data_IF_718090668054
#
_entry.id   IF_718090668054
#
_cell.length_a   1.000
_cell.length_b   1.000
_cell.length_c   1.000
_cell.angle_alpha   90.00
_cell.angle_beta   90.00
_cell.angle_gamma   90.00
#
_symmetry.space_group_name_H-M   'P 1'
#
loop_
_entity.id
_entity.type
_entity.pdbx_description
1 polymer ?
#
# COMPACT_ATOMS: atom_id res chain seq x y z
N UNK A 1 -18.18 -2.85 -21.50
CA UNK A 1 -18.25 -2.45 -20.40
C UNK A 1 -16.54 -2.61 -20.05
N UNK A 2 -15.52 -3.14 -20.32
CA UNK A 2 -14.27 -3.73 -19.73
C UNK A 2 -13.44 -2.32 -19.82
N UNK A 3 -13.64 -1.42 -20.62
CA UNK A 3 -12.95 0.10 -20.93
C UNK A 3 -12.79 0.86 -20.03
N UNK A 4 -14.45 0.73 -18.64
CA UNK A 4 -14.73 1.83 -17.93
C UNK A 4 -14.03 1.93 -17.02
N UNK A 5 -13.92 0.91 -16.16
CA UNK A 5 -13.54 0.19 -15.22
C UNK A 5 -12.00 0.41 -15.28
N UNK A 6 -10.93 0.04 -15.64
CA UNK A 6 -9.47 0.62 -15.66
C UNK A 6 -9.33 2.18 -16.19
N UNK A 7 -10.07 3.09 -16.26
CA UNK A 7 -10.05 4.45 -16.35
C UNK A 7 -10.89 4.98 -15.08
N UNK A 8 -11.65 4.12 -14.39
CA UNK A 8 -12.12 4.89 -13.02
C UNK A 8 -11.21 4.37 -11.87
N UNK A 9 -10.03 3.41 -12.03
CA UNK A 9 -9.55 2.79 -10.67
C UNK A 9 -8.09 4.06 -10.67
N UNK A 10 -7.93 4.97 -11.86
CA UNK A 10 -7.06 5.75 -11.98
C UNK A 10 -7.27 7.10 -11.22
N UNK A 11 -8.86 7.17 -11.20
CA UNK A 11 -9.36 8.68 -10.70
C UNK A 11 -9.59 8.30 -8.89
N UNK A 12 -9.73 7.04 -8.35
CA UNK A 12 -10.22 6.78 -7.19
C UNK A 12 -8.95 6.66 -6.23
N UNK A 13 -7.72 6.72 -6.67
CA UNK A 13 -6.06 6.52 -5.90
C UNK A 13 -6.49 8.07 -5.10
N UNK A 14 -7.31 8.57 -4.62
CA UNK A 14 -7.27 9.47 -3.65
C UNK A 14 -7.33 9.72 -2.36
N UNK A 15 -5.66 10.02 -2.10
CA UNK A 15 -5.26 10.64 -0.74
C UNK A 15 -4.92 8.97 0.56
N UNK A 16 -4.00 8.28 -0.09
CA UNK A 16 -3.77 6.93 0.94
C UNK A 16 -3.17 7.81 2.71
N UNK A 17 -3.60 7.94 3.42
CA UNK A 17 -2.57 8.35 4.57
C UNK A 17 -3.04 7.23 5.81
N UNK A 18 -1.48 6.44 6.44
CA UNK A 18 -1.65 5.12 7.19
C UNK A 18 -1.64 5.64 8.13
N UNK A 19 -2.10 6.13 9.02
CA UNK A 19 -1.55 6.78 11.04
C UNK A 19 -2.20 5.48 11.41
N UNK A 20 -1.46 5.06 12.53
CA UNK A 20 -1.83 3.77 13.69
C UNK A 20 -1.87 4.41 14.75
N UNK A 21 -3.45 5.19 15.30
CA UNK A 21 -3.75 6.30 15.99
C UNK A 21 -3.12 5.03 17.67
N UNK A 22 -2.28 5.72 18.42
CA UNK A 22 -1.97 5.46 19.58
C UNK A 22 -2.99 6.28 20.47
N UNK A 23 -4.36 5.38 20.65
CA UNK A 23 -5.21 6.18 21.78
C UNK A 23 -4.38 7.38 22.66
N UNK A 24 -4.50 8.21 22.85
CA UNK A 24 -4.00 9.46 23.77
C UNK A 24 -4.72 10.69 23.60
N UNK A 25 -5.28 11.01 24.92
CA UNK A 25 -5.78 12.66 24.82
C UNK A 25 -4.93 13.47 24.07
N UNK A 26 -5.88 14.40 23.32
CA UNK A 26 -5.14 15.81 22.42
C UNK A 26 -3.69 16.09 23.42
N UNK A 27 -2.50 15.83 22.72
CA UNK A 27 -1.19 15.93 22.74
C UNK A 27 -1.34 17.64 21.94
N UNK A 28 -0.24 18.40 21.99
CA UNK A 28 0.46 19.72 21.44
C UNK A 28 0.44 18.73 19.89
N UNK A 29 -0.17 18.87 18.76
CA UNK A 29 0.86 18.04 17.51
C UNK A 29 1.80 17.67 17.28
N UNK A 30 2.32 16.61 18.00
CA UNK A 30 4.16 16.34 17.94
C UNK A 30 5.04 16.79 16.28
N UNK A 31 5.73 17.19 16.54
CA UNK A 31 6.50 17.01 15.65
C UNK A 31 7.12 15.70 15.42
N UNK A 32 6.62 15.06 13.70
CA UNK A 32 7.43 14.40 13.63
C UNK A 32 9.08 13.69 13.64
N UNK A 33 9.39 12.85 14.50
CA UNK A 33 10.78 12.90 14.53
C UNK A 33 11.45 12.28 13.08
N UNK A 34 10.80 11.65 12.14
CA UNK A 34 11.24 11.04 11.04
C UNK A 34 9.82 10.58 10.30
N UNK A 35 10.09 11.63 8.77
CA UNK A 35 9.46 11.33 7.91
C UNK A 35 9.69 10.26 6.45
N UNK A 36 9.30 9.56 5.86
CA UNK A 36 9.69 8.54 4.94
C UNK A 36 8.75 8.78 3.89
N UNK A 37 8.97 8.85 2.63
CA UNK A 37 8.32 8.79 1.38
C UNK A 37 8.58 7.92 0.24
N UNK A 38 7.52 7.22 -0.66
CA UNK A 38 8.00 6.96 -1.60
C UNK A 38 6.98 7.01 -2.67
N UNK A 39 7.80 7.22 -3.25
CA UNK A 39 6.45 7.87 -4.44
C UNK A 39 6.73 7.73 -6.09
N UNK A 40 5.65 7.55 -6.93
CA UNK A 40 5.65 7.23 -8.78
C UNK A 40 6.20 8.73 -9.52
N UNK A 41 6.90 8.52 -10.14
CA UNK A 41 7.48 10.13 -11.17
C UNK A 41 8.05 8.94 -12.44
N UNK A 42 7.47 9.72 -13.60
CA UNK A 42 7.68 9.69 -14.64
C UNK A 42 8.90 9.90 -15.23
N UNK A 43 9.56 8.80 -16.12
CA UNK A 43 11.10 9.54 -16.48
C UNK A 43 10.86 9.89 -17.68
N UNK A 44 12.17 10.29 -18.76
CA UNK A 44 12.12 11.48 -19.95
C UNK A 44 11.50 10.15 -20.91
N UNK A 45 11.67 9.01 -20.97
CA UNK A 45 10.97 7.67 -21.71
C UNK A 45 9.68 8.03 -21.37
N UNK A 46 9.02 8.33 -20.44
CA UNK A 46 7.37 8.24 -20.30
C UNK A 46 6.87 6.98 -19.36
N UNK A 47 8.07 6.39 -18.97
CA UNK A 47 7.49 5.17 -17.49
C UNK A 47 7.60 5.62 -16.10
N UNK A 48 7.05 5.03 -15.83
CA UNK A 48 6.61 5.53 -13.87
C UNK A 48 7.89 4.71 -13.26
N UNK A 49 8.58 5.68 -12.43
CA UNK A 49 9.54 4.63 -11.74
C UNK A 49 9.58 5.24 -10.42
N UNK A 50 9.63 4.16 -9.10
CA UNK A 50 9.25 4.65 -7.45
C UNK A 50 10.97 5.22 -7.24
N UNK A 51 10.58 5.73 -6.70
CA UNK A 51 11.85 6.99 -5.46
C UNK A 51 11.11 6.78 -4.20
N UNK A 52 12.58 6.86 -3.56
CA UNK A 52 12.35 7.14 -1.65
C UNK A 52 13.15 8.09 -1.31
N UNK A 53 12.65 8.93 -0.42
CA UNK A 53 13.26 9.59 0.78
C UNK A 53 12.92 10.24 2.03
N UNK A 54 14.04 10.08 2.70
CA UNK A 54 13.44 10.65 4.18
C UNK A 54 14.23 11.66 4.64
N UNK A 55 13.47 11.69 6.14
CA UNK A 55 14.27 13.06 6.61
C UNK A 55 13.66 13.11 8.05
N UNK A 56 14.87 13.15 8.93
CA UNK A 56 14.91 13.51 10.15
C UNK A 56 14.15 14.60 10.44
N UNK A 57 13.64 15.26 11.57
CA UNK A 57 12.99 16.04 12.41
C UNK A 57 13.93 17.43 12.43
N UNK A 58 12.93 18.58 11.83
CA UNK A 58 13.90 19.79 11.26
C UNK A 58 15.55 19.52 10.12
N UNK A 59 14.99 18.39 10.02
CA UNK A 59 16.47 18.39 8.59
C UNK A 59 15.34 18.26 6.68
N UNK A 60 16.21 18.72 6.18
CA UNK A 60 15.76 18.51 4.51
C UNK A 60 15.86 17.11 4.27
N UNK A 61 15.03 16.89 3.18
CA UNK A 61 14.46 15.74 2.70
C UNK A 61 15.96 15.43 2.09
N UNK A 62 16.52 14.20 1.93
CA UNK A 62 17.36 13.04 1.57
C UNK A 62 17.04 13.30 -0.13
N UNK A 63 18.56 13.20 -0.28
CA UNK A 63 18.69 12.94 -2.11
C UNK A 63 17.55 11.81 -2.50
N UNK A 64 16.57 12.00 -3.42
CA UNK A 64 15.77 10.76 -4.10
C UNK A 64 16.87 9.90 -3.95
N UNK A 65 16.25 8.32 -4.22
CA UNK A 65 17.01 6.77 -4.38
C UNK A 65 16.28 6.33 -5.30
N UNK A 66 16.15 6.08 -6.62
CA UNK A 66 15.52 5.31 -7.60
C UNK A 66 15.44 3.48 -7.24
N UNK A 67 14.43 3.18 -6.63
CA UNK A 67 14.26 1.98 -6.25
C UNK A 67 14.26 0.94 -7.44
N UNK A 68 13.22 0.96 -8.61
CA UNK A 68 13.21 0.43 -10.26
C UNK A 68 14.14 0.46 -10.82
N UNK A 69 14.72 -0.67 -11.39
CA UNK A 69 15.98 -1.29 -12.73
C UNK A 69 15.14 -1.39 -13.86
N UNK A 70 13.93 -1.46 -13.73
CA UNK A 70 12.57 -1.57 -15.24
C UNK A 70 12.46 -0.39 -15.72
N UNK A 71 12.41 -1.02 -16.95
CA UNK A 71 10.96 -0.03 -17.98
C UNK A 71 9.66 -0.23 -17.35
N UNK A 72 9.18 -0.59 -16.54
CA UNK A 72 7.35 -0.87 -15.99
C UNK A 72 6.98 0.24 -15.80
N UNK A 73 5.64 0.50 -15.91
CA UNK A 73 5.13 1.16 -15.29
C UNK A 73 4.80 1.24 -13.50
N UNK A 74 5.36 1.73 -12.96
CA UNK A 74 5.72 1.77 -11.32
C UNK A 74 4.74 2.78 -10.79
N UNK A 75 3.90 2.01 -10.34
CA UNK A 75 2.67 3.08 -9.61
C UNK A 75 1.97 2.33 -8.35
N UNK A 76 1.48 3.29 -7.49
CA UNK A 76 0.89 3.30 -6.10
C UNK A 76 2.03 2.45 -5.23
N UNK A 77 2.92 2.87 -4.71
CA UNK A 77 4.36 2.59 -3.81
C UNK A 77 3.53 2.78 -2.10
N UNK A 78 3.97 1.59 -1.81
CA UNK A 78 3.69 1.68 -0.37
C UNK A 78 4.80 1.24 0.54
N UNK A 79 4.99 1.60 1.57
CA UNK A 79 6.13 1.51 2.49
C UNK A 79 5.70 1.06 3.93
N UNK A 80 6.50 -0.31 4.75
CA UNK A 80 6.52 -0.60 5.69
C UNK A 80 7.73 -0.81 6.14
N UNK A 81 7.35 -0.26 7.67
CA UNK A 81 9.18 -0.85 8.12
C UNK A 81 8.94 -2.24 9.06
N UNK A 82 9.78 -2.90 9.41
CA UNK A 82 9.65 -4.23 10.03
C UNK A 82 10.47 -3.91 11.57
N UNK A 83 10.63 -4.99 11.79
CA UNK A 83 11.18 -4.30 13.65
C UNK A 83 12.51 -4.85 13.85
N UNK A 84 13.17 -5.55 12.43
CA UNK A 84 14.02 -5.59 12.49
C UNK A 84 15.43 -4.59 11.92
N UNK A 85 14.53 -3.52 11.53
CA UNK A 85 15.13 -2.40 10.76
C UNK A 85 14.62 -2.30 9.54
N UNK A 86 14.72 -3.65 8.55
CA UNK A 86 14.72 -3.71 7.02
C UNK A 86 13.11 -2.39 7.09
N UNK A 87 13.03 -2.34 5.75
CA UNK A 87 11.95 -1.28 5.01
C UNK A 87 11.51 -2.37 4.03
N UNK A 88 9.95 -2.52 3.74
CA UNK A 88 8.89 -2.93 2.77
C UNK A 88 8.98 -2.05 1.64
N UNK A 89 9.32 -1.69 0.43
CA UNK A 89 8.42 -1.57 -0.52
C UNK A 89 8.02 -2.17 -1.61
N UNK A 90 6.47 -2.04 -1.76
CA UNK A 90 5.92 -3.00 -2.58
C UNK A 90 5.39 -1.56 -4.22
N UNK A 91 4.77 -2.24 -4.82
CA UNK A 91 4.42 -1.58 -5.86
C UNK A 91 3.88 -2.30 -6.85
N UNK A 92 2.99 -1.78 -8.29
CA UNK A 92 2.00 -2.21 -9.03
C UNK A 92 3.01 -2.19 -9.86
N UNK A 93 3.65 -3.21 -10.89
CA UNK A 93 4.48 -2.90 -11.96
C UNK A 93 4.05 -3.45 -13.34
N UNK A 94 3.59 -2.19 -13.71
CA UNK A 94 2.68 -2.93 -15.13
C UNK A 94 3.42 -2.46 -16.81
N UNK A 95 3.05 -3.65 -16.97
CA UNK A 95 3.67 -3.73 -18.43
C UNK A 95 2.77 -4.65 -19.25
N UNK A 96 1.95 -3.83 -20.09
CA UNK A 96 0.85 -4.37 -20.46
C UNK A 96 1.23 -5.13 -21.68
N UNK A 97 -0.21 -6.47 -21.56
CA UNK A 97 -1.36 -7.01 -20.70
C UNK A 97 -1.03 -6.84 -19.06
N UNK A 98 0.06 -7.15 -19.07
CA UNK A 98 0.63 -7.71 -17.89
C UNK A 98 0.67 -6.88 -16.32
N UNK A 99 0.15 -7.18 -15.39
CA UNK A 99 0.10 -6.67 -13.61
C UNK A 99 0.46 -7.25 -12.87
N UNK A 100 1.63 -7.13 -12.40
CA UNK A 100 2.22 -7.39 -11.61
C UNK A 100 2.53 -6.47 -9.83
N UNK A 101 2.70 -7.69 -9.52
CA UNK A 101 3.19 -7.03 -7.60
C UNK A 101 4.80 -6.98 -7.66
N UNK A 102 5.37 -5.72 -7.14
CA UNK A 102 6.73 -6.07 -7.24
C UNK A 102 7.48 -5.77 -5.74
N UNK A 103 8.49 -5.84 -4.63
CA UNK A 103 8.83 -5.65 -3.86
C UNK A 103 10.54 -5.49 -4.20
N UNK A 104 10.88 -4.61 -2.84
CA UNK A 104 12.23 -4.50 -2.75
C UNK A 104 12.29 -4.09 -0.58
N UNK A 105 13.27 -4.14 -0.79
CA UNK A 105 13.96 -3.96 0.89
C UNK A 105 14.84 -3.45 1.07
N UNK A 106 14.87 -2.27 2.03
CA UNK A 106 15.99 -1.53 2.28
C UNK A 106 16.95 -2.72 3.67
N UNK A 107 17.78 -2.73 3.67
CA UNK A 107 18.73 -3.44 4.63
C UNK A 107 19.67 -2.93 4.83
N UNK A 108 20.48 -2.43 5.73
CA UNK A 108 22.12 -1.69 5.60
C UNK A 108 21.98 -0.86 4.80
N UNK A 109 21.20 -0.01 4.89
CA UNK A 109 21.38 1.68 3.53
C UNK A 109 21.19 0.97 2.14
N UNK A 110 20.78 -0.42 2.00
CA UNK A 110 21.00 -0.84 0.27
C UNK A 110 20.03 -1.32 0.12
N UNK A 111 19.55 -0.91 -1.23
CA UNK A 111 18.31 -1.18 -1.40
C UNK A 111 17.69 -3.45 -1.98
N UNK A 112 17.84 -3.54 -2.26
CA UNK A 112 17.49 -5.21 -2.76
C UNK A 112 16.83 -5.09 -4.30
N UNK A 113 17.84 -5.60 -5.42
CA UNK A 113 16.97 -5.37 -6.69
C UNK A 113 15.22 -5.65 -6.48
N UNK A 114 14.83 -5.15 -7.62
CA UNK A 114 13.15 -5.26 -7.19
C UNK A 114 12.56 -7.25 -7.45
N UNK A 115 11.68 -7.23 -6.86
CA UNK A 115 11.59 -8.92 -7.38
C UNK A 115 9.97 -8.80 -7.07
N UNK A 116 9.33 -9.71 -8.32
CA UNK A 116 7.86 -10.17 -8.58
C UNK A 116 7.35 -11.14 -7.24
N UNK A 117 6.43 -10.29 -6.59
CA UNK A 117 5.86 -11.51 -5.53
C UNK A 117 4.79 -12.29 -6.75
N UNK A 118 4.62 -13.79 -6.29
CA UNK A 118 4.51 -14.93 -7.12
C UNK A 118 3.18 -15.17 -6.99
N UNK A 119 1.69 -14.17 -7.24
CA UNK A 119 0.80 -14.34 -7.71
C UNK A 119 0.15 -15.32 -8.35
N UNK A 120 0.39 -16.02 -9.32
CA UNK A 120 -0.37 -16.73 -10.33
C UNK A 120 -1.51 -16.38 -10.29
N UNK A 121 -2.03 -14.96 -10.38
CA UNK A 121 -3.54 -14.34 -10.87
C UNK A 121 -2.87 -13.55 -12.48
N UNK A 122 -3.62 -13.24 -13.05
CA UNK A 122 -3.56 -12.91 -14.14
C UNK A 122 -3.67 -10.75 -14.33
N UNK A 123 -4.03 -10.01 -13.21
CA UNK A 123 -3.57 -8.63 -13.35
C UNK A 123 -3.60 -8.51 -11.39
N UNK A 124 -2.95 -8.13 -11.00
CA UNK A 124 -2.28 -7.36 -9.78
C UNK A 124 -2.07 -6.06 -9.57
N UNK A 125 -2.87 -5.79 -8.98
CA UNK A 125 -2.98 -4.07 -8.61
C UNK A 125 -3.17 -3.57 -7.14
N UNK A 126 -2.96 -2.03 -7.21
CA UNK A 126 -2.95 -1.55 -5.84
C UNK A 126 -2.33 -2.19 -4.37
N UNK A 127 -1.06 -2.52 -4.10
CA UNK A 127 -0.60 -3.52 -3.33
C UNK A 127 -0.75 -2.55 -2.21
N UNK A 128 -0.33 -3.11 -0.67
CA UNK A 128 -0.47 -2.44 0.36
C UNK A 128 0.40 -3.50 1.41
N UNK A 129 1.04 -2.79 2.28
CA UNK A 129 2.41 -3.71 3.00
C UNK A 129 1.93 -3.01 4.39
N UNK A 130 1.94 -4.37 4.89
CA UNK A 130 2.38 -4.09 6.70
C UNK A 130 3.07 -5.48 7.45
N UNK A 131 4.20 -4.66 8.10
CA UNK A 131 5.12 -5.79 9.14
C UNK A 131 4.87 -6.30 10.08
N UNK A 132 4.36 -7.69 10.62
CA UNK A 132 3.95 -7.75 12.35
C UNK A 132 5.50 -7.66 12.90
N UNK A 133 5.02 -7.92 14.64
CA UNK A 133 5.71 -7.69 15.13
C UNK A 133 6.74 -9.28 15.29
N UNK A 134 6.58 -9.95 14.34
CA UNK A 134 7.08 -11.35 13.95
C UNK A 134 7.65 -11.47 12.91
N UNK A 135 7.94 -10.22 12.39
CA UNK A 135 9.12 -9.93 11.24
C UNK A 135 8.51 -10.52 10.00
N UNK A 136 6.92 -10.54 9.82
CA UNK A 136 5.90 -11.54 8.60
C UNK A 136 5.99 -10.23 7.72
N UNK A 137 6.12 -9.82 6.60
CA UNK A 137 5.88 -9.03 5.69
C UNK A 137 4.11 -9.22 5.40
N UNK A 138 3.14 -9.01 5.29
CA UNK A 138 1.73 -9.30 4.67
C UNK A 138 1.69 -8.08 3.26
N UNK A 139 1.21 -8.44 2.68
CA UNK A 139 1.34 -8.08 1.67
C UNK A 139 -0.59 -8.10 0.88
N UNK A 140 -1.57 -7.10 0.59
CA UNK A 140 -2.81 -7.49 0.56
C UNK A 140 -2.70 -6.40 -1.52
N UNK A 141 -3.48 -6.63 -2.00
CA UNK A 141 -3.72 -6.43 -3.05
C UNK A 141 -5.44 -6.47 -4.16
N UNK A 142 -5.67 -5.80 -5.09
CA UNK A 142 -6.79 -6.53 -5.85
C UNK A 142 -6.15 -7.13 -6.99
N UNK A 143 -6.80 -8.24 -6.93
CA UNK A 143 -6.05 -9.42 -8.20
C UNK A 143 -7.10 -9.88 -8.95
N UNK A 144 -7.01 -10.52 -10.16
CA UNK A 144 -7.83 -10.73 -10.87
C UNK A 144 -7.49 -12.50 -11.33
N UNK A 145 -8.25 -13.07 -11.97
CA UNK A 145 -8.16 -14.96 -12.12
C UNK A 145 -7.95 -15.24 -13.24
N UNK A 146 -8.60 -14.19 -14.48
CA UNK A 146 -9.04 -13.66 -15.87
C UNK A 146 -10.39 -14.04 -16.14
N UNK A 147 -11.15 -14.72 -15.06
CA UNK A 147 -12.33 -15.26 -15.71
C UNK A 147 -13.07 -14.19 -14.73
N UNK A 148 -12.69 -13.92 -13.45
CA UNK A 148 -13.74 -13.03 -12.50
C UNK A 148 -13.42 -11.41 -12.29
N UNK A 149 -14.24 -10.94 -11.39
CA UNK A 149 -13.86 -9.58 -11.28
C UNK A 149 -12.59 -9.84 -10.78
N UNK A 150 -12.00 -8.56 -9.90
CA UNK A 150 -11.08 -8.05 -8.87
C UNK A 150 -11.89 -8.35 -7.60
N UNK A 151 -10.83 -8.66 -6.51
CA UNK A 151 -11.00 -9.82 -5.96
C UNK A 151 -9.87 -9.62 -4.52
N UNK A 152 -9.88 -9.13 -3.20
CA UNK A 152 -9.07 -8.90 -2.65
C UNK A 152 -8.20 -10.22 -2.38
N UNK A 153 -6.93 -10.01 -2.93
CA UNK A 153 -6.08 -11.43 -2.00
C UNK A 153 -4.72 -10.70 -1.30
N UNK A 154 -4.71 -11.62 -0.34
CA UNK A 154 -3.07 -11.63 0.08
C UNK A 154 -2.10 -12.50 0.41
N UNK A 155 -0.86 -12.40 0.22
CA UNK A 155 0.23 -13.39 0.79
C UNK A 155 1.25 -12.84 1.80
N UNK A 156 2.02 -13.67 2.26
CA UNK A 156 2.89 -13.13 3.50
C UNK A 156 4.10 -13.78 3.25
N UNK A 157 5.17 -13.09 3.53
CA UNK A 157 7.01 -13.27 3.41
C UNK A 157 7.21 -13.60 4.78
N UNK A 158 7.78 -14.99 4.88
CA UNK A 158 8.24 -15.49 6.14
C UNK A 158 9.75 -15.89 6.26
N UNK A 159 10.90 -15.32 6.02
CA UNK A 159 12.26 -15.61 6.39
C UNK A 159 12.65 -15.76 4.53
N UNK A 160 12.02 -14.71 4.00
CA UNK A 160 12.04 -14.91 2.61
C UNK A 160 11.50 -15.73 1.65
N UNK A 161 10.28 -16.05 1.88
CA UNK A 161 9.65 -17.36 1.10
C UNK A 161 8.06 -16.63 1.38
N UNK A 162 7.46 -16.31 0.06
CA UNK A 162 6.25 -16.26 -0.03
C UNK A 162 5.23 -17.27 0.42
N UNK A 163 4.24 -17.09 0.79
CA UNK A 163 2.70 -18.10 0.89
C UNK A 163 2.16 -17.82 -0.23
N UNK A 164 1.63 -19.16 -1.00
CA UNK A 164 0.43 -19.07 -2.12
C UNK A 164 -0.37 -17.82 -1.59
N UNK A 165 -0.71 -17.01 -2.64
CA UNK A 165 -1.77 -15.91 -2.29
C UNK A 165 -3.09 -16.41 -2.21
N UNK A 166 -3.48 -15.91 -0.93
CA UNK A 166 -5.09 -16.31 -0.73
C UNK A 166 -5.91 -15.00 -1.29
N UNK A 167 -7.28 -15.92 -1.66
CA UNK A 167 -8.34 -14.38 -1.42
C UNK A 167 -9.10 -14.40 -0.31
N UNK A 168 -9.10 -12.81 -0.05
CA UNK A 168 -9.48 -12.82 1.24
C UNK A 168 -10.99 -12.48 1.81
N UNK A 169 -11.62 -12.06 0.40
CA UNK A 169 -13.00 -12.16 0.86
C UNK A 169 -13.62 -12.96 0.28
N UNK A 170 -14.96 -12.79 0.39
CA UNK A 170 -16.17 -13.80 -0.47
C UNK A 170 -16.62 -13.59 -1.88
N UNK A 171 -16.25 -14.10 -2.74
CA UNK A 171 -16.82 -14.66 -4.23
C UNK A 171 -18.18 -13.31 -4.05
N UNK A 172 -18.26 -12.51 -5.02
CA UNK A 172 -19.05 -11.61 -5.37
C UNK A 172 -19.42 -11.29 -7.18
N UNK A 173 -20.89 -10.94 -7.93
CA UNK A 173 -20.45 -10.31 -8.85
C UNK A 173 -20.09 -9.09 -9.39
N UNK A 174 -19.44 -8.08 -8.59
CA UNK A 174 -18.54 -7.10 -8.50
C UNK A 174 -17.17 -6.63 -8.24
N UNK A 175 -16.33 -5.83 -8.46
CA UNK A 175 -15.08 -5.69 -7.87
C UNK A 175 -14.86 -5.27 -6.76
N UNK A 176 -13.95 -5.70 -5.76
CA UNK A 176 -13.75 -5.70 -5.09
C UNK A 176 -12.02 -5.03 -4.73
N UNK A 177 -11.90 -3.85 -4.32
CA UNK A 177 -10.91 -3.02 -5.01
C UNK A 177 -10.49 -2.07 -3.55
N UNK A 178 -8.57 -1.80 -3.96
CA UNK A 178 -7.73 -0.79 -3.11
C UNK A 178 -7.53 -1.23 -1.74
N UNK A 179 -7.47 -2.64 -1.38
CA UNK A 179 -7.52 -2.77 0.03
C UNK A 179 -5.89 -2.23 0.71
N UNK A 180 -6.22 -2.17 1.91
CA UNK A 180 -5.37 -1.57 2.97
C UNK A 180 -5.29 -2.47 4.26
N UNK A 181 -3.79 -2.52 4.71
CA UNK A 181 -3.35 -3.44 5.77
C UNK A 181 -2.85 -2.52 6.86
N UNK A 182 -3.19 -2.87 7.88
CA UNK A 182 -2.95 -2.94 9.68
C UNK A 182 -2.79 -3.37 10.45
N UNK A 183 -1.89 -3.37 11.18
CA UNK A 183 -1.32 -4.05 11.96
C UNK A 183 -0.92 -3.14 13.36
N UNK A 184 -1.61 -3.36 14.13
CA UNK A 184 -1.17 -2.35 15.56
C UNK A 184 -0.87 -3.42 16.31
N UNK A 185 0.17 -2.95 17.08
CA UNK A 185 1.04 -3.87 18.31
C UNK A 185 0.15 -4.99 18.75
N UNK A 186 0.52 -6.25 18.99
CA UNK A 186 -0.11 -6.78 19.41
C UNK A 186 -1.71 -7.33 19.30
N UNK A 187 -2.37 -7.02 18.14
CA UNK A 187 -3.37 -7.16 17.68
C UNK A 187 -3.26 -7.89 16.13
N UNK A 188 -4.55 -8.21 15.94
CA UNK A 188 -4.36 -8.69 14.54
C UNK A 188 -4.36 -7.98 13.90
N UNK A 189 -4.09 -8.61 12.49
CA UNK A 189 -4.11 -7.56 10.85
C UNK A 189 -5.12 -7.58 10.90
N UNK A 190 -5.83 -6.30 10.20
CA UNK A 190 -7.03 -5.67 9.72
C UNK A 190 -6.70 -5.15 8.33
N UNK A 191 -8.12 -5.76 7.64
CA UNK A 191 -7.61 -5.30 5.64
C UNK A 191 -8.92 -4.56 5.99
N UNK A 192 -9.10 -3.49 4.95
CA UNK A 192 -9.98 -2.65 4.29
C UNK A 192 -10.07 -2.45 3.05
N UNK A 193 -11.03 -2.34 2.42
CA UNK A 193 -10.99 -2.47 1.01
C UNK A 193 -12.44 -1.33 0.39
N UNK A 194 -12.42 -1.19 -0.98
CA UNK A 194 -13.58 -1.25 -1.29
C UNK A 194 -14.72 -2.04 -1.87
N UNK A 195 -15.85 -2.41 -1.64
CA UNK A 195 -16.58 -3.38 -1.91
C UNK A 195 -17.58 -2.34 -2.63
N UNK A 196 -18.26 -2.59 -3.84
CA UNK A 196 -19.54 -2.14 -4.49
C UNK A 196 -20.67 -2.80 -3.74
N UNK A 197 -21.43 -2.45 -3.48
CA UNK A 197 -22.99 -2.72 -2.74
C UNK A 197 -24.49 -1.70 -3.26
N UNK A 198 -25.42 -1.74 -3.31
CA UNK A 198 -26.69 -0.91 -3.46
C UNK A 198 -26.22 0.46 -4.61
N UNK A 199 -25.45 -0.17 -5.64
CA UNK A 199 -25.19 0.79 -6.53
C UNK A 199 -24.20 1.76 -5.98
N UNK A 200 -23.40 1.60 -5.07
CA UNK A 200 -22.23 2.41 -4.84
C UNK A 200 -21.29 1.64 -3.68
N UNK A 201 -19.46 2.23 -3.85
CA UNK A 201 -18.53 1.45 -3.28
C UNK A 201 -18.71 1.93 -1.72
N UNK A 202 -18.57 0.56 -0.70
CA UNK A 202 -18.45 1.05 0.94
C UNK A 202 -17.35 0.41 1.16
N UNK A 203 -16.83 1.10 2.27
CA UNK A 203 -15.96 0.81 2.99
C UNK A 203 -16.07 -0.54 3.74
N UNK A 204 -15.24 -1.77 3.82
CA UNK A 204 -15.37 -2.66 4.48
C UNK A 204 -14.12 -3.20 4.75
N UNK A 205 -14.44 -4.20 5.87
CA UNK A 205 -12.98 -4.41 7.29
C UNK A 205 -13.23 -5.60 6.97
N UNK A 206 -11.86 -6.48 6.87
CA UNK A 206 -11.78 -8.15 8.02
C UNK A 206 -10.96 -7.79 8.64
N UNK A 207 -11.33 -8.83 9.81
CA UNK A 207 -10.16 -8.57 10.72
C UNK A 207 -9.39 -9.96 10.85
N UNK A 208 -8.45 -10.43 10.73
CA UNK A 208 -7.36 -11.81 10.96
C UNK A 208 -8.11 -12.84 12.21
N UNK A 209 -8.25 -13.74 12.20
CA UNK A 209 -9.01 -14.86 13.34
C UNK A 209 -8.32 -16.05 13.40
N UNK A 210 -6.95 -16.25 14.01
CA UNK A 210 -6.01 -17.49 13.91
C UNK A 210 -5.68 -17.49 12.02
N UNK A 211 -6.29 -18.73 11.28
CA UNK A 211 -5.80 -19.00 10.27
C UNK A 211 -6.50 -18.11 9.42
N UNK A 212 -8.10 -18.09 9.24
CA UNK A 212 -9.15 -17.46 8.50
C UNK A 212 -9.08 -15.94 9.09
N UNK A 213 -10.14 -15.12 7.67
CA UNK A 213 -10.49 -13.74 8.22
C UNK A 213 -11.88 -13.45 8.54
N UNK A 214 -12.13 -12.85 9.54
CA UNK A 214 -13.61 -12.56 9.50
C UNK A 214 -15.04 -12.49 8.23
N UNK A 215 -15.77 -12.68 8.63
CA UNK A 215 -17.01 -12.13 7.81
C UNK A 215 -16.48 -10.35 7.70
N UNK A 216 -16.90 -10.09 6.18
CA UNK A 216 -16.65 -8.62 5.87
C UNK A 216 -17.74 -8.12 6.65
N UNK A 217 -17.43 -6.66 7.53
CA UNK A 217 -18.14 -5.90 7.60
C UNK A 217 -18.43 -4.38 7.22
N UNK A 218 -19.34 -4.01 6.93
CA UNK A 218 -19.10 -2.58 6.49
C UNK A 218 -18.69 -1.25 7.88
N UNK A 219 -18.04 -0.21 7.28
CA UNK A 219 -17.67 0.85 8.62
C UNK A 219 -17.45 2.02 7.65
N UNK A 220 -17.97 3.42 8.34
CA UNK A 220 -17.93 4.82 8.52
C UNK A 220 -17.39 5.12 7.98
N UNK A 221 -17.02 6.45 7.44
CA UNK A 221 -15.82 6.83 7.41
C UNK A 221 -15.38 7.81 8.73
N UNK A 222 -16.55 7.98 9.51
CA UNK A 222 -16.21 9.44 10.40
C UNK A 222 -14.87 8.89 11.67
N UNK A 223 -14.00 7.90 11.17
CA UNK A 223 -12.43 8.29 11.54
C UNK A 223 -11.28 9.06 10.97
N UNK A 224 -11.65 9.16 10.27
CA UNK A 224 -10.86 9.42 8.48
C UNK A 224 -10.47 11.19 8.52
N UNK A 225 -11.83 11.60 8.45
CA UNK A 225 -11.41 13.68 8.52
C UNK A 225 -10.58 14.18 9.30
N UNK A 226 -10.00 14.04 10.39
CA UNK A 226 -9.46 14.02 11.37
C UNK A 226 -7.59 13.83 10.78
N UNK A 227 -7.43 12.40 10.31
CA UNK A 227 -6.07 12.34 9.72
C UNK A 227 -5.66 12.63 8.89
N UNK A 228 -6.92 12.75 7.96
CA UNK A 228 -6.32 13.86 6.31
C UNK A 228 -5.60 14.93 6.37
N UNK A 229 -6.37 15.59 7.77
CA UNK A 229 -6.09 17.25 7.58
C UNK A 229 -4.50 17.28 7.97
N UNK A 230 -3.98 17.01 8.91
CA UNK A 230 -2.73 16.58 9.66
C UNK A 230 -1.41 15.88 8.56
N UNK A 231 -2.31 14.96 7.62
CA UNK A 231 -1.33 14.78 6.89
C UNK A 231 -1.01 15.72 5.52
N UNK A 232 -1.96 16.83 5.33
CA UNK A 232 -1.72 17.67 4.36
C UNK A 232 -0.83 18.48 4.69
N UNK A 233 -0.51 18.91 5.82
CA UNK A 233 0.74 19.39 6.46
C UNK A 233 2.54 19.45 6.31
N UNK A 234 2.24 18.06 6.04
CA UNK A 234 3.90 17.48 5.76
C UNK A 234 4.24 17.70 3.87
N UNK A 235 5.32 18.78 4.27
CA UNK A 235 6.02 18.55 2.86
C UNK A 235 6.54 17.64 2.35
N UNK A 236 6.18 17.18 0.69
CA UNK A 236 6.96 16.64 0.33
C UNK A 236 8.28 16.75 -0.38
N UNK A 237 9.12 15.95 -0.58
CA UNK A 237 10.27 16.25 -1.34
C UNK A 237 10.06 17.34 -2.68
N UNK A 238 10.76 18.26 -2.64
CA UNK A 238 10.69 19.58 -4.05
C UNK A 238 10.62 18.56 -5.27
N UNK A 239 11.31 17.56 -5.48
CA UNK A 239 11.21 16.76 -6.68
C UNK A 239 10.00 16.44 -6.84
N UNK A 240 9.26 15.78 -6.27
CA UNK A 240 7.65 15.39 -6.43
C UNK A 240 7.13 15.92 -6.85
N UNK A 241 6.25 15.61 -8.41
CA UNK A 241 5.60 16.04 -9.39
C UNK A 241 3.88 15.83 -8.93
N UNK A 242 4.19 14.89 -8.53
CA UNK A 242 2.43 14.68 -8.16
C UNK A 242 2.34 13.59 -7.21
N UNK A 243 2.39 14.64 -6.47
CA UNK A 243 2.20 14.34 -4.57
C UNK A 243 0.92 13.13 -4.38
N UNK A 244 -0.46 13.15 -5.85
CA UNK A 244 -1.56 12.24 -5.38
C UNK A 244 -0.83 10.44 -5.66
N UNK A 245 0.63 10.01 -6.15
CA UNK A 245 1.62 9.25 -6.49
C UNK A 245 2.41 8.95 -5.23
N UNK A 246 2.15 9.54 -4.19
CA UNK A 246 3.00 9.80 -3.09
C UNK A 246 2.76 8.68 -1.94
N UNK A 247 3.42 7.49 -1.43
CA UNK A 247 3.03 7.51 0.10
C UNK A 247 3.97 8.33 1.06
N UNK A 248 2.87 8.50 2.41
CA UNK A 248 4.09 9.24 3.33
C UNK A 248 3.85 7.99 4.53
N UNK A 249 4.96 8.01 5.11
CA UNK A 249 4.93 6.89 5.99
C UNK A 249 5.91 8.02 7.55
N UNK A 250 5.31 8.13 8.93
CA UNK A 250 5.56 9.19 9.89
C UNK A 250 5.54 8.64 11.34
N UNK A 251 6.46 8.93 11.33
CA UNK A 251 6.93 8.59 13.18
C UNK A 251 7.14 9.89 13.98
N UNK A 252 6.80 9.58 15.00
CA UNK A 252 6.41 10.78 15.83
C UNK A 252 7.21 10.45 17.32
#
# INVERSE_FOLDING_TARGET
>A
MTRQVAGMVASLCMFMYCFVPTVGTAASAATPSFVEAVWSQTDALGHAAIYYADRQQDAPWSEPVRITDDQFDNLHPVIADGPDGRKWVVWSAVNQPDFFIHYSILAGGVWSAPRAIPSGLSSNTAPFVAVDDSNVAWVVWSGNDGVSNDEIYFSRCRAGKWDKPVRLNPKNEVPDILPQIAIAKGKPPVVTWLGFRDGEYHRLQSSRRGASWSKPVEISDAAEAATEQAAREIALPATVKHPERAFIHVIY
#
